data_IF_838100020668
#
_entry.id   IF_838100020668
#
_cell.length_a   1.000
_cell.length_b   1.000
_cell.length_c   1.000
_cell.angle_alpha   90.00
_cell.angle_beta   90.00
_cell.angle_gamma   90.00
#
_symmetry.space_group_name_H-M   'P 1'
#
loop_
_entity.id
_entity.type
_entity.pdbx_description
1 polymer ?
#
# COMPACT_ATOMS: atom_id res chain seq x y z
N UNK A 1 -0.99 -18.33 5.85
CA UNK A 1 -1.58 -16.49 5.74
C UNK A 1 -0.37 -16.36 6.23
N UNK A 2 0.38 -14.94 5.60
CA UNK A 2 1.95 -14.69 5.53
C UNK A 2 2.00 -13.67 6.99
N UNK A 3 2.65 -13.67 7.83
CA UNK A 3 3.26 -12.45 8.97
C UNK A 3 3.05 -11.22 8.68
N UNK A 4 2.75 -10.51 9.15
CA UNK A 4 3.17 -9.24 8.78
C UNK A 4 4.47 -8.75 8.52
N UNK A 5 5.99 -9.14 9.57
CA UNK A 5 6.93 -9.17 8.78
C UNK A 5 7.20 -9.62 7.73
N UNK A 6 6.84 -10.81 6.70
CA UNK A 6 6.87 -11.78 5.53
C UNK A 6 6.27 -10.18 4.62
N UNK A 7 5.10 -9.86 4.73
CA UNK A 7 4.41 -8.65 4.11
C UNK A 7 5.09 -7.52 3.79
N UNK A 8 5.85 -6.92 5.02
CA UNK A 8 6.99 -6.05 4.84
C UNK A 8 8.39 -6.32 4.13
N UNK A 9 8.60 -7.41 4.10
CA UNK A 9 9.63 -7.95 3.05
C UNK A 9 9.67 -8.06 1.57
N UNK A 10 7.76 -8.17 1.18
CA UNK A 10 7.57 -7.97 -0.11
C UNK A 10 7.54 -6.08 -0.48
N UNK A 11 6.96 -5.07 0.31
CA UNK A 11 7.05 -4.06 0.50
C UNK A 11 8.62 -3.38 0.58
N UNK A 12 9.63 -3.89 0.89
CA UNK A 12 10.84 -3.62 0.89
C UNK A 12 11.54 -3.86 -0.33
N UNK A 13 10.56 -4.98 -0.99
CA UNK A 13 11.55 -5.74 -2.58
C UNK A 13 10.77 -4.69 -3.76
N UNK A 14 9.34 -3.87 -3.27
CA UNK A 14 8.93 -2.78 -3.83
C UNK A 14 9.29 -1.55 -4.22
N UNK A 15 10.00 -1.15 -2.42
CA UNK A 15 10.79 0.54 -2.51
C UNK A 15 12.17 -0.02 -2.95
N UNK A 16 12.84 -1.56 -3.02
CA UNK A 16 14.01 -1.69 -3.79
C UNK A 16 14.05 -1.49 -5.21
N UNK A 17 13.01 -1.92 -5.56
CA UNK A 17 12.58 -1.70 -7.29
C UNK A 17 12.71 0.09 -7.84
N UNK A 18 12.16 0.86 -7.14
CA UNK A 18 11.85 1.78 -7.16
C UNK A 18 13.40 2.78 -6.77
N UNK A 19 13.96 2.44 -6.06
CA UNK A 19 15.41 3.09 -5.37
C UNK A 19 16.00 2.77 -7.04
N UNK A 20 16.42 1.25 -7.19
CA UNK A 20 16.97 0.84 -8.26
C UNK A 20 16.79 1.44 -9.45
N UNK A 21 15.70 1.90 -9.80
CA UNK A 21 14.31 2.72 -10.93
C UNK A 21 15.85 3.49 -11.91
N UNK A 22 16.66 4.22 -10.81
CA UNK A 22 17.58 5.45 -11.38
C UNK A 22 18.50 4.89 -12.08
N UNK A 23 19.12 3.98 -10.86
CA UNK A 23 20.44 3.32 -11.74
C UNK A 23 20.17 2.25 -12.59
N UNK A 24 19.17 1.73 -13.27
CA UNK A 24 18.58 1.20 -14.16
C UNK A 24 18.36 2.24 -15.87
N UNK A 25 17.43 3.62 -15.28
CA UNK A 25 17.67 4.25 -16.27
C UNK A 25 19.04 5.16 -16.97
N UNK A 26 19.70 5.37 -15.72
CA UNK A 26 21.01 5.78 -15.88
C UNK A 26 21.72 4.73 -16.92
N UNK A 27 21.93 3.23 -16.25
CA UNK A 27 22.60 2.39 -17.58
C UNK A 27 21.43 2.26 -19.00
N UNK A 28 20.39 2.65 -19.01
CA UNK A 28 19.89 2.73 -20.15
C UNK A 28 19.76 4.29 -20.90
N UNK A 29 20.58 5.07 -20.62
CA UNK A 29 20.71 6.51 -21.20
C UNK A 29 22.02 6.35 -21.35
N UNK A 30 23.16 5.56 -20.76
CA UNK A 30 24.62 5.58 -21.48
C UNK A 30 24.45 4.45 -22.50
N UNK A 31 23.42 3.94 -22.74
CA UNK A 31 23.95 2.93 -23.94
C UNK A 31 22.89 3.83 -25.22
N UNK A 32 22.36 4.54 -24.84
CA UNK A 32 21.77 5.48 -26.02
C UNK A 32 22.80 6.31 -26.12
N UNK A 33 23.55 7.46 -25.44
CA UNK A 33 24.20 8.39 -25.60
C UNK A 33 25.38 7.55 -26.21
N UNK A 34 25.86 6.39 -25.74
CA UNK A 34 27.05 5.51 -26.59
C UNK A 34 26.50 5.25 -28.82
N UNK A 35 25.60 5.01 -28.57
CA UNK A 35 25.03 4.96 -29.77
C UNK A 35 24.72 5.92 -30.84
N UNK A 36 24.53 6.97 -29.99
CA UNK A 36 23.80 8.36 -30.73
C UNK A 36 25.49 9.21 -31.20
N UNK A 37 26.54 9.12 -30.21
CA UNK A 37 27.77 9.26 -30.39
C UNK A 37 28.28 8.78 -31.56
N UNK A 38 28.51 7.30 -31.60
CA UNK A 38 28.55 6.56 -32.51
C UNK A 38 28.07 7.10 -33.88
N UNK A 39 27.21 7.23 -33.85
CA UNK A 39 26.58 7.90 -35.42
C UNK A 39 27.13 9.53 -35.83
N UNK A 40 27.01 10.40 -34.86
CA UNK A 40 27.36 11.54 -35.03
C UNK A 40 29.04 11.47 -35.34
N UNK A 41 29.78 10.81 -34.95
CA UNK A 41 31.22 10.70 -34.79
C UNK A 41 31.41 9.95 -36.36
N UNK A 42 30.71 9.05 -37.00
CA UNK A 42 31.06 8.01 -38.20
C UNK A 42 31.05 9.56 -39.76
N UNK A 43 32.53 9.20 -40.01
CA UNK A 43 32.66 10.33 -41.46
C UNK A 43 31.88 9.89 -42.58
N UNK A 44 31.51 8.82 -42.67
CA UNK A 44 30.78 7.79 -43.94
C UNK A 44 29.43 8.49 -44.30
N UNK A 45 28.81 8.64 -43.14
CA UNK A 45 27.15 9.54 -42.84
C UNK A 45 27.30 10.77 -43.00
N UNK A 46 26.65 11.02 -44.49
CA UNK A 46 25.76 12.79 -44.15
C UNK A 46 25.43 12.91 -43.21
N UNK A 47 25.49 14.57 -43.26
CA UNK A 47 24.23 14.96 -42.24
C UNK A 47 23.35 14.89 -42.60
N UNK A 48 22.20 14.65 -42.94
CA UNK A 48 20.66 14.41 -43.19
C UNK A 48 20.90 13.13 -42.97
N UNK A 49 21.67 12.02 -43.25
CA UNK A 49 21.68 10.69 -42.80
C UNK A 49 21.92 10.16 -41.59
N UNK A 50 22.36 11.11 -40.66
CA UNK A 50 22.78 11.47 -39.44
C UNK A 50 21.48 11.48 -38.68
N UNK A 51 20.72 12.63 -38.93
CA UNK A 51 19.64 12.98 -38.43
C UNK A 51 18.74 12.30 -38.44
N UNK A 52 18.36 11.54 -39.62
CA UNK A 52 17.66 10.54 -39.72
C UNK A 52 17.94 9.22 -39.08
N UNK A 53 19.33 8.82 -38.74
CA UNK A 53 19.44 7.50 -38.11
C UNK A 53 19.27 7.64 -36.61
N UNK A 54 19.38 8.99 -35.84
CA UNK A 54 19.10 9.82 -34.27
C UNK A 54 17.89 9.73 -34.13
N UNK A 55 17.24 10.45 -34.93
CA UNK A 55 15.60 9.90 -34.64
C UNK A 55 15.06 8.75 -34.84
N UNK A 56 15.58 7.70 -35.41
CA UNK A 56 15.27 6.21 -35.55
C UNK A 56 15.87 5.72 -34.05
N UNK A 57 16.76 5.91 -33.88
CA UNK A 57 17.48 5.64 -32.44
C UNK A 57 16.95 6.14 -31.67
N UNK A 58 16.53 7.44 -31.09
CA UNK A 58 15.41 7.54 -30.73
C UNK A 58 14.07 6.96 -30.90
N UNK A 59 13.39 7.84 -31.15
CA UNK A 59 12.14 6.41 -31.52
C UNK A 59 12.34 5.08 -31.20
N UNK A 60 13.46 4.27 -31.57
CA UNK A 60 13.28 2.56 -31.07
C UNK A 60 13.82 3.33 -29.30
N UNK A 61 14.24 3.81 -29.22
CA UNK A 61 14.61 3.30 -27.46
C UNK A 61 13.35 4.57 -26.80
N UNK A 62 12.84 5.23 -27.59
CA UNK A 62 11.83 5.54 -26.53
C UNK A 62 10.75 4.76 -26.25
N UNK A 63 10.70 3.49 -27.10
CA UNK A 63 9.56 2.34 -26.70
C UNK A 63 10.19 1.48 -26.36
N UNK A 64 11.03 1.08 -26.18
CA UNK A 64 12.34 0.43 -24.97
C UNK A 64 12.16 0.77 -24.00
N UNK A 65 12.28 2.31 -23.42
CA UNK A 65 12.21 2.51 -22.51
C UNK A 65 10.57 2.67 -21.95
N UNK A 66 9.86 2.68 -22.52
CA UNK A 66 7.95 2.60 -22.14
C UNK A 66 7.67 0.92 -21.79
N UNK A 67 8.39 0.01 -22.53
CA UNK A 67 8.62 -1.61 -22.07
C UNK A 67 9.29 -2.20 -20.82
N UNK A 68 10.41 -0.88 -21.29
CA UNK A 68 11.01 -1.27 -19.17
C UNK A 68 10.34 -0.55 -18.19
N UNK A 69 9.63 0.23 -18.56
CA UNK A 69 8.92 1.49 -17.61
C UNK A 69 8.02 0.45 -17.10
N UNK A 70 7.01 -0.06 -18.09
CA UNK A 70 5.67 -0.80 -17.79
C UNK A 70 5.81 -2.47 -17.20
N UNK A 71 7.28 -2.67 -17.36
CA UNK A 71 7.69 -4.24 -16.88
C UNK A 71 8.11 -4.10 -15.32
N UNK A 72 8.68 -2.45 -14.94
CA UNK A 72 9.39 -2.53 -13.63
C UNK A 72 7.77 -1.90 -12.56
N UNK A 73 7.10 -1.23 -13.68
CA UNK A 73 6.11 -0.23 -12.72
C UNK A 73 4.74 -2.01 -12.87
N UNK A 74 4.85 -2.80 -13.32
CA UNK A 74 3.88 -3.95 -13.03
C UNK A 74 4.47 -4.77 -11.98
N UNK A 75 5.79 -5.07 -12.11
CA UNK A 75 6.31 -5.67 -10.88
C UNK A 75 6.20 -4.54 -10.10
N UNK A 76 6.26 -3.37 -9.69
CA UNK A 76 6.40 -2.90 -8.39
C UNK A 76 4.65 -2.90 -7.52
N UNK A 77 3.43 -2.67 -8.84
CA UNK A 77 2.36 -2.72 -8.31
C UNK A 77 1.89 -3.91 -7.66
N UNK A 78 2.76 -5.19 -8.56
CA UNK A 78 2.52 -6.48 -7.66
C UNK A 78 2.66 -6.88 -6.80
N UNK A 79 3.78 -6.30 -6.35
CA UNK A 79 4.47 -6.47 -4.84
C UNK A 79 3.84 -5.57 -3.93
N UNK A 80 3.34 -4.85 -4.52
CA UNK A 80 2.42 -3.78 -3.25
C UNK A 80 1.08 -4.21 -3.28
N UNK A 81 0.26 -4.25 -4.22
CA UNK A 81 -1.50 -5.04 -4.16
C UNK A 81 -1.07 -6.39 -3.69
N UNK A 82 -0.08 -7.43 -3.56
CA UNK A 82 0.17 -8.66 -2.77
C UNK A 82 0.24 -8.15 -1.27
N UNK A 83 1.06 -7.62 -1.05
CA UNK A 83 1.32 -6.90 0.19
C UNK A 83 -0.15 -6.41 0.66
N UNK A 84 -0.47 -5.48 0.34
CA UNK A 84 -2.11 -4.96 0.18
C UNK A 84 -2.95 -5.94 1.26
N UNK A 85 -3.23 -7.30 0.03
CA UNK A 85 -4.34 -8.05 0.01
C UNK A 85 -4.25 -8.92 1.48
N UNK A 86 -2.62 -9.28 1.63
CA UNK A 86 -2.40 -10.06 2.40
C UNK A 86 -2.38 -9.65 3.94
N UNK A 87 -1.97 -7.96 4.01
CA UNK A 87 -2.26 -7.19 5.19
C UNK A 87 -4.13 -7.15 5.58
N UNK A 88 -4.60 -6.75 4.65
CA UNK A 88 -5.90 -6.85 4.95
C UNK A 88 -6.53 -8.37 4.99
N UNK A 89 -6.00 -9.20 4.70
CA UNK A 89 -6.62 -10.55 5.37
C UNK A 89 -5.82 -10.88 6.87
N UNK A 90 -5.24 -9.88 7.45
CA UNK A 90 -4.93 -10.02 8.66
C UNK A 90 -5.62 -9.15 9.26
N UNK A 91 -5.89 -7.79 8.99
CA UNK A 91 -6.93 -6.86 9.61
C UNK A 91 -8.17 -7.59 9.82
N UNK A 92 -8.87 -8.01 8.77
CA UNK A 92 -10.07 -8.70 8.46
C UNK A 92 -9.96 -10.32 9.17
N UNK A 93 -8.90 -10.45 9.94
CA UNK A 93 -8.80 -12.17 10.08
C UNK A 93 -9.80 -12.11 11.30
N UNK A 94 -10.81 -13.48 11.40
CA UNK A 94 -11.69 -13.31 12.30
C UNK A 94 -10.84 -13.13 13.82
N UNK A 95 -11.61 -12.60 14.58
CA UNK A 95 -11.00 -12.57 16.49
C UNK A 95 -10.89 -14.02 16.84
N UNK A 96 -9.81 -14.56 17.53
CA UNK A 96 -9.84 -15.96 18.38
C UNK A 96 -11.19 -15.49 18.90
N UNK A 97 -11.75 -17.21 18.83
CA UNK A 97 -12.77 -18.26 19.31
C UNK A 97 -12.51 -18.39 21.08
N UNK A 98 -12.72 -17.36 22.08
CA UNK A 98 -13.24 -17.67 23.42
C UNK A 98 -13.03 -18.99 23.98
N UNK A 99 -12.81 -18.92 24.83
CA UNK A 99 -13.61 -20.21 25.95
C UNK A 99 -14.74 -20.31 25.71
N UNK A 100 -15.98 -21.36 25.89
CA UNK A 100 -17.27 -21.21 26.00
C UNK A 100 -17.43 -20.29 27.20
N UNK A 101 -17.14 -21.13 28.44
CA UNK A 101 -17.08 -20.75 29.58
C UNK A 101 -17.00 -19.26 30.36
N UNK A 102 -15.72 -19.15 29.47
CA UNK A 102 -15.51 -17.40 29.75
C UNK A 102 -16.45 -16.68 29.11
N UNK A 103 -16.58 -16.95 28.08
CA UNK A 103 -17.56 -16.54 27.13
C UNK A 103 -19.31 -16.04 27.41
N UNK A 104 -19.99 -17.15 28.39
CA UNK A 104 -20.72 -17.31 28.86
C UNK A 104 -20.68 -16.10 30.54
N UNK A 105 -19.43 -16.33 31.00
CA UNK A 105 -19.20 -15.73 32.54
C UNK A 105 -19.13 -14.08 31.69
N UNK A 106 -18.57 -13.57 30.65
CA UNK A 106 -18.40 -12.13 29.85
C UNK A 106 -19.71 -11.98 29.59
N UNK A 107 -20.72 -12.50 28.96
CA UNK A 107 -21.89 -11.86 28.33
C UNK A 107 -23.19 -11.62 29.69
N UNK A 108 -22.58 -12.58 30.50
CA UNK A 108 -23.82 -12.29 31.67
C UNK A 108 -22.87 -11.08 32.93
N UNK A 109 -21.83 -10.84 33.06
CA UNK A 109 -21.44 -9.73 33.61
C UNK A 109 -21.42 -8.29 32.06
N UNK A 110 -21.59 -8.83 31.05
CA UNK A 110 -21.56 -7.20 30.30
C UNK A 110 -23.13 -7.56 30.54
N UNK A 111 -24.24 -7.81 30.74
CA UNK A 111 -25.83 -7.44 31.03
C UNK A 111 -26.18 -7.60 32.32
N UNK A 112 -25.03 -7.65 33.25
CA UNK A 112 -25.12 -6.97 34.70
C UNK A 112 -24.70 -5.40 34.75
N UNK A 113 -23.57 -5.54 33.84
CA UNK A 113 -22.71 -3.91 33.35
C UNK A 113 -23.79 -3.19 33.01
N UNK A 114 -24.55 -3.41 31.70
CA UNK A 114 -25.51 -2.78 31.37
C UNK A 114 -26.74 -2.20 32.21
N UNK A 115 -27.02 -3.08 32.94
CA UNK A 115 -28.10 -3.10 34.30
C UNK A 115 -27.93 -2.22 35.14
N UNK A 116 -27.10 -2.58 35.59
CA UNK A 116 -25.75 -1.44 36.80
C UNK A 116 -25.94 0.18 36.32
N UNK A 117 -25.60 0.02 34.66
CA UNK A 117 -24.95 1.92 34.16
C UNK A 117 -26.83 2.27 34.36
N UNK A 118 -27.18 1.27 33.52
CA UNK A 118 -28.76 2.04 33.27
C UNK A 118 -29.73 2.48 34.49
N UNK A 119 -29.43 1.99 35.50
CA UNK A 119 -29.69 2.02 37.11
C UNK A 119 -29.40 3.60 37.39
N UNK A 120 -27.72 3.80 37.44
CA UNK A 120 -26.87 4.51 38.09
C UNK A 120 -27.37 5.80 37.21
N UNK A 121 -26.70 7.30 37.98
CA UNK A 121 -26.35 8.52 37.42
C UNK A 121 -25.26 8.52 36.62
N UNK A 122 -25.04 9.62 35.94
CA UNK A 122 -24.32 9.80 34.48
C UNK A 122 -22.39 9.35 35.29
N UNK A 123 -22.44 10.05 36.30
CA UNK A 123 -21.21 9.87 36.84
C UNK A 123 -20.89 8.23 37.25
N UNK A 124 -21.91 7.73 38.21
CA UNK A 124 -21.11 6.29 38.58
C UNK A 124 -21.52 5.71 36.98
N UNK A 125 -22.12 5.75 36.42
CA UNK A 125 -22.39 4.72 35.20
C UNK A 125 -21.03 4.69 34.42
N UNK A 126 -20.37 6.02 34.24
CA UNK A 126 -18.94 5.88 33.53
C UNK A 126 -18.18 5.39 34.06
N UNK A 127 -18.21 5.52 35.88
CA UNK A 127 -17.18 4.45 36.83
C UNK A 127 -17.63 3.62 36.76
N UNK A 128 -18.42 2.52 36.35
CA UNK A 128 -19.03 0.95 36.32
C UNK A 128 -18.58 0.79 35.11
N UNK A 129 -18.72 1.55 33.79
CA UNK A 129 -18.13 1.20 33.02
C UNK A 129 -16.83 1.13 32.71
N UNK A 130 -15.56 2.34 32.95
CA UNK A 130 -14.49 2.28 33.08
C UNK A 130 -13.58 0.94 33.77
N UNK A 131 -14.31 0.82 35.35
CA UNK A 131 -14.19 -0.66 36.04
C UNK A 131 -14.81 -1.78 35.38
N UNK A 132 -15.34 -1.99 34.84
CA UNK A 132 -15.94 -3.01 33.59
C UNK A 132 -14.86 -3.10 32.78
N UNK A 133 -14.12 -2.37 31.80
CA UNK A 133 -13.50 -1.91 30.65
C UNK A 133 -12.10 -2.70 31.61
N UNK A 134 -11.19 -2.59 32.58
CA UNK A 134 -10.29 -2.29 33.01
C UNK A 134 -10.12 -3.52 33.26
N UNK A 135 -11.17 -4.47 33.24
CA UNK A 135 -11.31 -5.92 33.55
C UNK A 135 -11.33 -6.91 32.39
N UNK A 136 -11.54 -5.90 31.17
CA UNK A 136 -11.55 -6.85 30.05
C UNK A 136 -9.94 -7.04 29.58
N UNK A 137 -9.15 -8.38 29.45
CA UNK A 137 -8.27 -8.72 29.25
C UNK A 137 -8.14 -9.35 27.63
N UNK A 138 -9.60 -10.30 27.24
CA UNK A 138 -9.33 -11.07 25.97
C UNK A 138 -9.76 -9.68 25.04
N UNK A 139 -8.94 -9.91 23.91
CA UNK A 139 -9.56 -9.42 22.54
C UNK A 139 -10.94 -9.62 22.23
N UNK A 140 -11.17 -10.60 22.14
CA UNK A 140 -12.74 -10.53 21.68
C UNK A 140 -13.29 -10.23 22.39
N UNK A 141 -13.46 -10.31 23.73
CA UNK A 141 -14.15 -9.54 24.76
C UNK A 141 -14.23 -7.67 24.13
N UNK A 142 -13.16 -7.15 23.88
CA UNK A 142 -12.93 -5.69 23.51
C UNK A 142 -13.72 -5.93 22.22
N UNK A 143 -13.40 -6.30 21.15
CA UNK A 143 -14.05 -6.37 19.78
C UNK A 143 -15.68 -6.63 20.18
N UNK A 144 -16.55 -7.60 20.94
CA UNK A 144 -17.77 -7.43 21.24
C UNK A 144 -18.22 -5.88 22.12
N UNK A 145 -17.48 -5.47 23.03
CA UNK A 145 -17.79 -4.19 24.02
C UNK A 145 -17.75 -3.14 22.45
N UNK A 146 -16.72 -2.86 21.88
CA UNK A 146 -16.44 -1.94 20.71
C UNK A 146 -18.32 -1.78 19.75
N UNK A 147 -18.28 -3.69 19.95
CA UNK A 147 -19.55 -3.44 18.66
C UNK A 147 -21.02 -2.82 19.73
N UNK A 148 -20.91 -2.86 20.79
CA UNK A 148 -22.36 -2.70 22.10
C UNK A 148 -22.09 -1.23 22.34
N UNK A 149 -20.32 -0.69 22.11
CA UNK A 149 -20.45 0.66 22.63
C UNK A 149 -21.63 1.95 22.67
N UNK A 150 -22.39 2.05 21.63
CA UNK A 150 -23.19 2.91 21.84
C UNK A 150 -24.07 2.76 22.50
N UNK A 151 -24.63 1.39 23.06
CA UNK A 151 -25.93 1.07 24.10
C UNK A 151 -24.93 1.03 25.30
N UNK A 152 -24.08 1.16 25.87
CA UNK A 152 -23.55 1.19 26.85
C UNK A 152 -23.36 2.11 27.45
N UNK A 153 -23.06 3.62 26.42
CA UNK A 153 -23.05 5.15 26.99
C UNK A 153 -24.20 5.98 26.69
N UNK A 154 -25.31 5.12 26.21
CA UNK A 154 -26.23 5.93 26.00
C UNK A 154 -27.07 6.23 27.33
N UNK A 155 -27.26 5.97 27.90
CA UNK A 155 -27.58 5.57 29.23
C UNK A 155 -27.26 7.10 30.13
N UNK A 156 -25.62 6.93 29.80
CA UNK A 156 -24.79 7.74 30.71
C UNK A 156 -25.15 9.42 30.03
N UNK A 157 -24.87 9.74 29.26
CA UNK A 157 -25.04 10.56 28.01
C UNK A 157 -26.42 11.13 28.32
N UNK A 158 -27.55 10.27 28.43
CA UNK A 158 -29.26 10.87 28.71
C UNK A 158 -29.15 11.46 30.44
N UNK A 159 -29.04 10.75 31.25
CA UNK A 159 -28.55 11.18 32.12
C UNK A 159 -28.29 12.24 32.72
N UNK A 160 -26.87 12.58 31.94
CA UNK A 160 -26.01 13.86 32.57
C UNK A 160 -26.73 15.28 31.43
N UNK A 161 -27.81 15.12 30.79
CA UNK A 161 -28.63 16.00 30.05
C UNK A 161 -27.36 17.31 29.52
N UNK A 162 -27.54 18.50 30.27
CA UNK A 162 -26.65 19.05 30.00
C UNK A 162 -25.16 19.43 30.05
N UNK A 163 -24.49 18.40 31.02
CA UNK A 163 -23.35 18.13 31.17
C UNK A 163 -22.86 17.31 30.36
N UNK A 164 -23.47 16.80 28.98
CA UNK A 164 -23.24 15.51 28.37
C UNK A 164 -22.01 15.75 27.76
N UNK A 165 -21.58 17.15 27.36
CA UNK A 165 -20.65 17.49 26.56
C UNK A 165 -19.35 17.03 27.06
N UNK A 166 -19.26 17.39 28.81
CA UNK A 166 -18.15 16.29 29.67
C UNK A 166 -17.89 15.13 29.75
N UNK A 167 -18.63 14.40 29.84
CA UNK A 167 -18.85 12.77 29.65
C UNK A 167 -18.62 12.19 28.21
N UNK A 168 -19.21 13.23 27.06
CA UNK A 168 -18.13 12.35 25.56
C UNK A 168 -16.77 12.54 25.62
N UNK A 169 -16.45 13.51 25.83
CA UNK A 169 -15.02 13.60 25.67
C UNK A 169 -14.23 12.48 26.29
N UNK A 170 -14.63 11.88 27.65
CA UNK A 170 -13.82 10.97 28.71
C UNK A 170 -14.68 9.74 28.31
N UNK A 171 -15.69 9.65 27.56
CA UNK A 171 -15.86 8.65 26.92
C UNK A 171 -15.53 8.22 25.81
N UNK A 172 -15.20 8.99 24.94
CA UNK A 172 -14.29 9.04 23.89
C UNK A 172 -13.00 8.47 23.90
N UNK A 173 -12.66 9.06 24.75
CA UNK A 173 -11.39 8.15 25.36
C UNK A 173 -11.35 6.77 25.51
N UNK A 174 -12.52 6.68 26.15
CA UNK A 174 -12.48 5.49 27.02
C UNK A 174 -13.09 4.08 25.56
N UNK A 175 -13.45 4.87 24.17
CA UNK A 175 -13.64 4.37 23.17
C UNK A 175 -12.55 4.00 22.54
N UNK A 176 -11.25 4.91 22.24
CA UNK A 176 -10.41 4.47 21.46
C UNK A 176 -9.56 3.37 22.31
N UNK A 177 -9.80 3.23 23.80
CA UNK A 177 -8.54 2.38 24.50
C UNK A 177 -9.56 1.00 23.62
N UNK A 178 -11.20 0.92 24.22
CA UNK A 178 -11.61 -0.22 24.03
C UNK A 178 -11.27 -0.58 22.44
N UNK A 179 -11.24 0.22 21.42
CA UNK A 179 -11.19 0.39 19.82
C UNK A 179 -8.90 -0.39 19.77
N UNK A 180 -8.80 0.17 20.64
CA UNK A 180 -6.98 -0.23 20.51
C UNK A 180 -7.06 -2.10 20.77
N UNK A 181 -7.62 -2.47 22.38
CA UNK A 181 -7.76 -3.79 22.64
C UNK A 181 -8.12 -4.81 21.89
N UNK A 182 -9.47 -4.38 21.13
CA UNK A 182 -10.38 -4.85 20.14
C UNK A 182 -9.62 -5.11 18.68
N UNK A 183 -8.47 -5.08 18.53
CA UNK A 183 -7.68 -4.61 17.45
C UNK A 183 -5.89 -5.38 18.20
N UNK A 184 -5.80 -6.61 16.89
CA UNK A 184 -4.87 -7.48 17.07
C UNK A 184 -3.63 -6.71 17.03
N UNK A 185 -2.41 -6.47 18.07
CA UNK A 185 -1.27 -5.42 17.70
C UNK A 185 -0.65 -5.98 16.43
N UNK A 186 -0.55 -7.32 15.40
CA UNK A 186 -0.30 -7.72 14.17
C UNK A 186 -1.54 -7.31 13.15
N UNK A 187 -2.86 -7.17 13.21
CA UNK A 187 -3.83 -6.29 13.04
C UNK A 187 -3.65 -4.37 12.41
N UNK A 188 -2.66 -4.16 13.79
CA UNK A 188 -2.48 -2.79 13.69
C UNK A 188 -1.28 -2.32 12.83
N UNK A 189 -0.34 -3.21 12.96
CA UNK A 189 0.38 -3.20 12.11
C UNK A 189 0.51 -3.56 10.57
N UNK A 190 -0.66 -4.79 10.28
CA UNK A 190 -0.91 -4.91 8.80
C UNK A 190 -1.67 -3.73 8.54
N UNK A 191 -2.91 -2.51 9.14
CA UNK A 191 -3.22 -1.14 8.65
C UNK A 191 -2.16 -0.39 8.15
N UNK A 192 -1.42 -0.29 9.23
CA UNK A 192 0.13 0.64 8.62
C UNK A 192 0.63 0.30 7.31
N UNK A 193 1.15 -0.81 7.33
CA UNK A 193 1.67 -1.95 5.97
C UNK A 193 0.18 -1.45 4.59
N UNK A 194 -1.15 -1.94 4.78
CA UNK A 194 -1.82 -1.62 3.90
C UNK A 194 -1.96 -0.29 3.38
N UNK A 195 -1.97 0.96 4.07
CA UNK A 195 -2.24 1.95 4.08
C UNK A 195 -1.05 2.51 3.55
N UNK A 196 0.11 2.47 3.14
CA UNK A 196 1.15 2.11 2.74
C UNK A 196 1.42 2.08 1.41
N UNK A 197 1.13 0.48 1.20
CA UNK A 197 0.93 -0.11 -0.06
C UNK A 197 -0.34 0.74 -0.89
N UNK A 198 -1.41 0.73 -0.75
CA UNK A 198 -2.35 1.95 -1.42
C UNK A 198 -1.34 2.89 -1.67
N UNK A 199 -1.02 4.37 -0.70
CA UNK A 199 -0.27 5.41 -1.20
C UNK A 199 0.45 5.17 -1.70
N UNK A 200 1.36 3.93 -1.96
CA UNK A 200 3.05 3.71 -2.93
C UNK A 200 1.88 3.44 -4.21
N UNK A 201 0.72 2.89 -4.52
CA UNK A 201 0.59 2.24 -6.00
C UNK A 201 0.01 3.60 -6.52
N UNK A 202 -0.55 4.98 -5.70
CA UNK A 202 -1.59 5.86 -6.71
C UNK A 202 0.01 6.88 -7.00
N UNK A 203 1.37 6.29 -6.03
CA UNK A 203 2.46 7.09 -6.50
C UNK A 203 3.28 7.00 -7.94
N UNK A 204 4.75 8.01 -8.52
CA UNK A 204 5.34 7.88 -9.16
C UNK A 204 6.04 6.79 -9.04
N UNK A 205 6.39 5.72 -9.72
CA UNK A 205 7.58 4.89 -10.10
C UNK A 205 8.68 5.76 -10.10
N UNK A 206 9.24 6.28 -11.06
CA UNK A 206 10.12 6.94 -11.50
C UNK A 206 9.95 8.44 -11.11
N UNK A 207 11.29 9.07 -10.18
CA UNK A 207 11.44 10.37 -9.68
C UNK A 207 11.25 11.05 -10.52
N UNK A 208 10.64 12.66 -10.33
CA UNK A 208 11.15 13.78 -11.43
C UNK A 208 12.07 14.14 -12.11
N UNK A 209 13.55 13.42 -11.62
CA UNK A 209 14.71 14.20 -11.98
C UNK A 209 14.84 12.72 -13.55
N UNK A 210 14.27 11.76 -13.12
CA UNK A 210 14.06 10.85 -14.68
C UNK A 210 13.46 10.74 -14.94
N UNK A 211 11.77 11.59 -15.06
CA UNK A 211 11.13 12.02 -16.01
C UNK A 211 11.72 13.05 -16.86
N UNK A 212 12.37 14.19 -16.14
CA UNK A 212 12.65 14.91 -16.95
C UNK A 212 14.18 14.83 -17.92
N UNK A 213 14.69 14.14 -17.40
CA UNK A 213 15.98 13.62 -18.01
C UNK A 213 15.40 12.80 -19.32
N UNK A 214 14.32 11.77 -18.95
CA UNK A 214 13.60 10.72 -20.40
C UNK A 214 13.63 12.22 -21.09
N UNK A 215 12.60 13.16 -21.00
CA UNK A 215 12.13 14.13 -22.00
C UNK A 215 13.01 14.91 -22.60
N UNK A 216 14.64 15.61 -22.14
CA UNK A 216 15.60 15.84 -22.84
C UNK A 216 16.78 14.70 -23.41
N UNK A 217 16.44 13.74 -23.12
CA UNK A 217 17.25 12.97 -23.89
C UNK A 217 16.05 12.46 -25.58
N UNK A 218 15.06 11.34 -25.14
CA UNK A 218 14.13 10.85 -25.83
C UNK A 218 13.13 11.99 -26.44
N UNK A 219 12.65 12.98 -25.69
CA UNK A 219 11.85 13.66 -26.40
C UNK A 219 10.51 14.14 -25.25
N UNK A 220 9.25 14.72 -25.59
CA UNK A 220 8.34 15.00 -25.02
C UNK A 220 7.16 13.55 -24.61
N UNK A 221 7.37 12.75 -25.54
CA UNK A 221 6.54 11.65 -25.50
C UNK A 221 7.24 10.50 -23.92
N UNK A 222 8.61 10.41 -23.94
CA UNK A 222 8.74 10.15 -23.17
C UNK A 222 8.89 10.76 -21.57
N UNK A 223 8.65 11.56 -21.50
CA UNK A 223 8.74 12.89 -20.44
C UNK A 223 7.35 12.38 -20.11
N UNK A 224 6.40 12.27 -20.97
CA UNK A 224 4.77 12.36 -20.45
C UNK A 224 4.52 10.69 -20.35
N UNK A 225 5.08 9.54 -20.51
CA UNK A 225 4.70 8.37 -20.26
C UNK A 225 5.84 7.82 -19.30
N UNK A 226 6.78 8.03 -19.06
CA UNK A 226 7.60 7.10 -18.18
C UNK A 226 7.00 6.81 -17.27
N UNK A 227 6.04 7.74 -16.20
CA UNK A 227 5.81 7.08 -15.23
C UNK A 227 3.85 6.31 -15.65
N UNK A 228 3.39 6.43 -16.65
CA UNK A 228 2.28 5.88 -17.08
C UNK A 228 2.35 5.04 -18.85
N UNK A 229 3.12 3.72 -18.51
CA UNK A 229 3.64 3.88 -19.45
C UNK A 229 2.65 2.62 -20.64
N UNK A 230 1.33 2.88 -20.01
CA UNK A 230 0.53 2.00 -20.37
C UNK A 230 -0.28 2.55 -20.81
N UNK A 231 -0.80 3.80 -20.52
CA UNK A 231 -1.17 4.72 -21.67
C UNK A 231 -0.30 5.16 -23.16
N UNK A 232 1.22 5.31 -22.74
CA UNK A 232 1.77 5.06 -24.06
C UNK A 232 1.45 3.86 -25.09
N UNK A 233 1.23 2.54 -24.65
CA UNK A 233 0.76 1.70 -25.70
C UNK A 233 -0.97 1.57 -25.99
N UNK A 234 -1.37 2.48 -25.17
CA UNK A 234 -2.77 2.46 -25.66
C UNK A 234 -3.16 3.85 -26.71
N UNK A 235 -2.39 4.86 -26.61
CA UNK A 235 -2.44 5.68 -27.62
C UNK A 235 -1.16 5.24 -28.82
N UNK A 236 -0.19 4.24 -28.86
CA UNK A 236 0.39 4.10 -29.69
C UNK A 236 0.32 2.31 -29.84
N UNK A 237 -0.86 1.75 -30.19
CA UNK A 237 -0.87 0.19 -29.94
C UNK A 237 -0.06 -0.59 -30.76
N UNK A 238 0.69 0.05 -31.71
CA UNK A 238 1.66 -0.62 -33.19
C UNK A 238 3.29 -0.73 -32.37
N UNK A 239 3.63 -0.07 -31.49
CA UNK A 239 4.39 0.19 -30.72
C UNK A 239 5.11 -1.12 -29.59
N UNK A 240 3.47 -1.85 -29.11
CA UNK A 240 3.66 -2.71 -28.30
C UNK A 240 3.68 -4.19 -29.05
N UNK A 241 3.92 -4.15 -30.03
CA UNK A 241 3.94 -5.42 -30.82
C UNK A 241 5.15 -5.52 -31.03
N UNK A 242 6.27 -4.60 -30.78
CA UNK A 242 7.92 -4.38 -31.10
C UNK A 242 8.24 -5.70 -29.94
N UNK A 243 9.68 -6.62 -30.30
CA UNK A 243 10.18 -7.18 -28.90
C UNK A 243 11.17 -6.45 -28.08
N UNK A 244 10.91 -6.83 -27.24
CA UNK A 244 11.90 -6.85 -25.96
C UNK A 244 13.39 -6.23 -26.35
N UNK A 245 13.91 -5.41 -26.05
CA UNK A 245 15.78 -5.24 -25.90
C UNK A 245 16.08 -6.95 -25.79
N UNK A 246 17.04 -7.40 -25.90
CA UNK A 246 18.19 -8.70 -25.06
C UNK A 246 18.41 -8.30 -23.94
N UNK A 247 17.96 -8.79 -23.05
CA UNK A 247 18.45 -8.72 -21.70
C UNK A 247 17.42 -8.03 -20.51
N UNK A 248 16.30 -7.73 -21.68
CA UNK A 248 15.00 -7.46 -19.98
C UNK A 248 14.55 -8.77 -19.78
N UNK A 249 14.18 -8.72 -18.69
CA UNK A 249 12.93 -10.16 -18.29
C UNK A 249 12.12 -9.83 -18.10
N UNK A 250 11.06 -10.17 -18.74
CA UNK A 250 9.53 -10.39 -18.55
C UNK A 250 9.28 -10.74 -16.82
N UNK A 251 8.18 -10.30 -17.40
CA UNK A 251 7.56 -10.29 -15.50
C UNK A 251 7.48 -11.99 -15.32
N UNK A 252 6.92 -12.84 -16.78
CA UNK A 252 6.85 -14.45 -16.46
C UNK A 252 8.18 -14.91 -15.84
N UNK A 253 8.92 -14.50 -16.92
CA UNK A 253 10.55 -15.24 -16.73
C UNK A 253 11.17 -15.16 -14.83
N UNK A 254 10.73 -13.49 -14.42
CA UNK A 254 11.09 -13.02 -13.18
C UNK A 254 10.17 -14.15 -11.90
N UNK A 255 9.20 -14.50 -12.89
CA UNK A 255 8.17 -15.47 -11.60
C UNK A 255 8.47 -17.12 -11.53
N UNK A 256 9.24 -17.68 -12.65
CA UNK A 256 9.35 -18.59 -12.65
C UNK A 256 10.70 -18.51 -12.17
N UNK A 257 11.67 -17.59 -11.98
CA UNK A 257 12.97 -17.97 -11.11
C UNK A 257 13.16 -17.86 -9.93
N UNK A 258 11.47 -17.38 -9.42
CA UNK A 258 11.36 -17.10 -7.87
C UNK A 258 10.92 -18.16 -7.73
N UNK A 259 9.73 -18.74 -8.74
CA UNK A 259 9.13 -20.24 -8.33
C UNK A 259 9.78 -21.45 -8.53
N UNK A 260 11.39 -21.03 -9.14
CA UNK A 260 12.25 -22.36 -9.31
C UNK A 260 13.31 -22.19 -7.84
N UNK A 261 13.18 -21.34 -7.45
CA UNK A 261 13.98 -20.98 -5.80
C UNK A 261 13.59 -21.67 -4.52
N UNK A 262 12.30 -22.59 -4.60
CA UNK A 262 11.98 -23.23 -3.54
C UNK A 262 12.30 -24.76 -3.54
#
# INVERSE_FOLDING_TARGET
MKTVQEIREIVAKAQQLQQDSTGLYRSFQDAYNQKKTEIELNRDYSPEGKRKLIESHQKRKTIELMQLARSQKDLFTKYLSEAKKDAESIIYAKTPKVDPVKQERFEKRLAEVKTEILLSNAKKGKEILSDFLSKVDEQAFAAQIKGEFVSLIQPILQDAGAEAYKYRQELSQIFEDVKSRSMDPEAGEAMQVAEYAESALDGRFFIPLVEEKAGEHLGQLAKMYINKPEQYFADFPDDDKKPLPPGMRSIEEVLEEQEAKI
#
